data_IF_732532054751
#
_entry.id   IF_732532054751
#
_cell.length_a   1.000
_cell.length_b   1.000
_cell.length_c   1.000
_cell.angle_alpha   90.00
_cell.angle_beta   90.00
_cell.angle_gamma   90.00
#
_symmetry.space_group_name_H-M   'P 1'
#
loop_
_entity.id
_entity.type
_entity.pdbx_description
1 polymer ?
#
# COMPACT_ATOMS: atom_id res chain seq x y z
N UNK A 1 2.76 7.32 -1.11
CA UNK A 1 3.00 5.99 -1.18
C UNK A 1 3.75 4.97 -2.03
N UNK A 2 4.25 5.48 -3.25
CA UNK A 2 5.23 5.02 -3.92
C UNK A 2 6.90 4.74 -3.59
N UNK A 3 7.53 5.86 -2.74
CA UNK A 3 8.24 5.28 -1.69
C UNK A 3 8.49 4.25 -1.14
N UNK A 4 7.75 4.16 -0.17
CA UNK A 4 7.23 3.10 0.86
C UNK A 4 7.20 1.58 0.11
N UNK A 5 6.67 1.56 -0.70
CA UNK A 5 7.14 0.38 -1.41
C UNK A 5 7.84 0.21 -2.63
N UNK A 6 8.64 1.37 -2.49
CA UNK A 6 10.30 1.29 -3.26
C UNK A 6 9.51 1.09 -4.60
N UNK A 7 8.65 1.54 -5.18
CA UNK A 7 8.05 1.52 -6.28
C UNK A 7 8.34 2.54 -6.94
N UNK A 8 8.12 2.92 -8.53
CA UNK A 8 8.08 4.63 -9.02
C UNK A 8 6.69 4.96 -9.14
N UNK A 9 6.17 6.31 -9.51
CA UNK A 9 5.32 6.47 -9.54
C UNK A 9 4.06 6.08 -10.55
N UNK A 10 4.94 5.96 -11.72
CA UNK A 10 4.26 4.95 -13.15
C UNK A 10 3.86 3.45 -12.63
N UNK A 11 4.90 2.90 -11.89
CA UNK A 11 4.66 2.13 -11.37
C UNK A 11 3.29 1.39 -10.50
N UNK A 12 3.26 2.33 -9.43
CA UNK A 12 1.76 2.66 -8.72
C UNK A 12 0.95 2.39 -8.88
N UNK A 13 0.93 3.59 -9.94
CA UNK A 13 -0.21 3.84 -11.15
C UNK A 13 -0.77 2.81 -11.77
N UNK A 14 0.12 2.21 -12.24
CA UNK A 14 -0.02 1.06 -13.22
C UNK A 14 -1.21 -0.24 -12.55
N UNK A 15 -0.57 -0.36 -11.24
CA UNK A 15 -1.45 -1.05 -9.93
C UNK A 15 -2.91 -0.58 -10.09
N UNK A 16 -3.91 -1.23 -9.80
CA UNK A 16 -5.11 -0.94 -9.76
C UNK A 16 -5.69 -0.91 -8.63
N UNK A 17 -4.78 -0.06 -7.98
CA UNK A 17 -4.99 -0.53 -6.55
C UNK A 17 -5.64 1.16 -5.51
N UNK A 18 -6.77 1.09 -5.39
CA UNK A 18 -7.63 2.24 -4.79
C UNK A 18 -7.24 2.49 -3.72
N UNK A 19 -6.75 3.79 -3.32
CA UNK A 19 -6.15 3.90 -2.19
C UNK A 19 -7.51 4.04 -0.91
N UNK A 20 -8.84 4.28 -1.60
CA UNK A 20 -10.19 4.34 -0.52
C UNK A 20 -10.76 3.27 -0.86
N UNK A 21 -10.51 1.47 -0.93
CA UNK A 21 -11.15 0.84 -1.36
C UNK A 21 -10.55 -0.36 -1.40
N UNK A 22 -8.98 -0.62 -1.59
CA UNK A 22 -8.22 -1.62 -1.66
C UNK A 22 -7.27 -1.70 -0.32
N UNK A 23 -7.08 -0.32 0.12
CA UNK A 23 -6.08 0.37 1.63
C UNK A 23 -7.19 0.12 3.00
N UNK A 24 -6.97 -1.04 3.68
CA UNK A 24 -7.64 -0.87 4.59
C UNK A 24 -6.48 -0.84 6.11
N UNK A 25 -7.12 0.03 6.95
CA UNK A 25 -7.18 0.32 8.34
C UNK A 25 -6.51 -0.67 9.44
N UNK A 26 -5.42 -0.66 10.31
CA UNK A 26 -5.62 -1.55 11.20
C UNK A 26 -5.38 -0.61 12.41
N UNK A 27 -7.04 -0.53 12.62
CA UNK A 27 -7.23 -0.04 14.49
C UNK A 27 -7.12 -1.00 15.29
N UNK A 28 -6.26 -1.81 15.03
CA UNK A 28 -6.22 -2.61 16.33
C UNK A 28 -7.23 -2.51 17.60
N UNK A 29 -8.50 -3.47 17.55
CA UNK A 29 -9.24 -3.47 18.96
C UNK A 29 -9.92 -2.38 19.59
N UNK A 30 -9.11 -1.40 19.55
CA UNK A 30 -9.92 -0.39 20.05
C UNK A 30 -10.30 1.30 19.63
N UNK A 31 -10.68 0.52 18.53
CA UNK A 31 -10.96 1.86 17.65
C UNK A 31 -10.68 3.18 17.01
N UNK A 32 -9.96 3.36 18.25
CA UNK A 32 -9.46 5.24 18.36
C UNK A 32 -8.38 5.37 17.83
N UNK A 33 -7.62 5.03 17.04
CA UNK A 33 -6.23 5.04 16.50
C UNK A 33 -6.06 4.12 15.10
N UNK A 34 -5.66 4.25 13.71
CA UNK A 34 -4.63 3.37 13.11
C UNK A 34 -3.54 3.26 13.33
N UNK A 35 -3.08 2.36 13.38
CA UNK A 35 -1.88 2.10 14.04
C UNK A 35 -0.96 1.71 12.22
N UNK A 36 -1.56 0.95 11.56
CA UNK A 36 -0.94 1.41 10.43
C UNK A 36 -2.05 0.83 9.23
N UNK A 37 -1.34 1.08 7.63
CA UNK A 37 -2.26 0.69 7.01
C UNK A 37 -2.03 -0.83 6.19
N UNK A 38 -2.67 -1.38 5.31
CA UNK A 38 -2.13 -2.81 4.77
C UNK A 38 -3.35 -2.83 3.35
N UNK A 39 -2.91 -3.07 2.36
CA UNK A 39 -3.95 -3.68 0.79
C UNK A 39 -2.83 -5.10 0.68
N UNK A 40 -4.14 -6.09 -0.05
CA UNK A 40 -3.86 -6.98 -0.32
C UNK A 40 -3.33 -6.56 -2.01
N UNK A 41 -2.29 -7.52 -2.44
CA UNK A 41 -1.94 -7.08 -3.52
C UNK A 41 -2.80 -7.75 -4.78
N UNK A 42 -3.36 -6.48 -5.77
CA UNK A 42 -4.59 -7.45 -6.89
C UNK A 42 -4.35 -8.28 -7.81
N UNK A 43 -4.98 -9.21 -7.86
CA UNK A 43 -4.84 -10.18 -9.31
C UNK A 43 -4.83 -9.74 -10.61
N UNK A 44 -4.35 -7.88 -10.64
CA UNK A 44 -4.23 -7.32 -11.84
C UNK A 44 -3.19 -6.76 -12.00
N UNK A 45 -2.06 -7.28 -10.67
CA UNK A 45 -1.34 -6.26 -10.45
C UNK A 45 0.25 -6.72 -11.61
N UNK A 46 0.18 -6.27 -12.19
CA UNK A 46 1.97 -6.34 -13.19
C UNK A 46 2.56 -7.53 -13.00
N UNK A 47 3.03 -8.26 -13.44
CA UNK A 47 3.69 -9.55 -13.24
C UNK A 47 5.30 -8.78 -13.03
N UNK A 48 5.47 -7.82 -13.87
CA UNK A 48 6.91 -7.24 -13.61
C UNK A 48 7.06 -6.49 -12.02
N UNK A 49 5.75 -6.15 -11.62
CA UNK A 49 5.96 -5.56 -10.22
C UNK A 49 5.91 -6.78 -9.15
N UNK A 50 4.90 -8.03 -9.33
CA UNK A 50 4.93 -9.03 -8.51
C UNK A 50 6.64 -9.56 -8.10
N UNK A 51 7.03 -10.19 -9.32
CA UNK A 51 8.07 -10.59 -9.66
C UNK A 51 9.69 -9.07 -8.87
N UNK A 52 9.71 -8.23 -9.08
CA UNK A 52 10.37 -7.03 -8.57
C UNK A 52 10.17 -7.14 -7.09
N UNK A 53 8.62 -7.10 -6.35
CA UNK A 53 8.45 -6.94 -4.96
C UNK A 53 8.68 -8.54 -4.27
N UNK A 54 8.78 -9.60 -5.68
CA UNK A 54 8.27 -11.31 -4.61
C UNK A 54 7.26 -10.55 -4.29
N UNK A 55 5.80 -10.54 -4.71
CA UNK A 55 4.61 -10.42 -4.27
C UNK A 55 3.79 -11.33 -5.05
N UNK A 56 2.83 -12.00 -3.78
CA UNK A 56 2.25 -13.25 -4.45
C UNK A 56 0.72 -12.60 -4.71
N UNK A 57 -0.01 -12.71 -5.52
CA UNK A 57 -1.49 -12.21 -5.87
C UNK A 57 -2.23 -12.33 -4.14
N UNK A 58 -2.72 -11.54 -3.54
CA UNK A 58 -3.57 -11.88 -2.27
C UNK A 58 -2.68 -11.52 -1.32
N UNK A 59 -1.22 -11.30 -1.71
CA UNK A 59 -0.23 -11.09 -0.09
C UNK A 59 -1.15 -9.99 0.57
N UNK A 60 -0.89 -9.75 1.71
CA UNK A 60 -0.70 -8.64 2.63
C UNK A 60 0.48 -8.21 2.68
N UNK A 61 0.57 -6.46 2.55
CA UNK A 61 1.51 -6.08 2.30
C UNK A 61 0.95 -4.99 3.16
N UNK A 62 1.65 -4.86 4.58
CA UNK A 62 1.57 -3.77 5.44
C UNK A 62 2.57 -2.39 5.23
N UNK A 63 1.89 -1.02 5.03
CA UNK A 63 2.02 0.41 4.82
C UNK A 63 2.14 1.26 6.43
N UNK A 64 3.23 1.87 6.41
CA UNK A 64 3.48 2.85 7.67
C UNK A 64 2.20 3.95 7.43
N UNK A 65 1.81 4.47 8.75
CA UNK A 65 1.14 5.81 9.11
C UNK A 65 1.32 6.85 7.78
N UNK A 66 2.86 7.10 7.58
CA UNK A 66 3.55 7.97 6.75
C UNK A 66 2.85 8.05 5.55
N UNK A 67 2.33 6.80 4.93
CA UNK A 67 2.16 6.69 3.49
C UNK A 67 1.66 7.95 2.69
N UNK A 68 0.63 8.37 3.57
CA UNK A 68 -0.35 9.58 2.86
C UNK A 68 -0.20 10.47 3.53
N UNK A 69 0.78 10.70 4.44
CA UNK A 69 1.45 11.98 5.35
C UNK A 69 2.46 12.29 4.44
N UNK A 70 2.00 13.06 3.21
CA UNK A 70 2.87 13.70 2.49
C UNK A 70 2.46 14.93 2.94
N UNK A 71 3.28 15.97 3.69
CA UNK A 71 3.80 17.31 3.74
C UNK A 71 3.46 17.42 5.37
N UNK A 72 3.96 17.26 6.62
CA UNK A 72 4.34 18.65 7.42
C UNK A 72 6.11 18.54 7.46
N UNK A 73 7.20 18.76 6.56
CA UNK A 73 8.28 19.35 7.22
C UNK A 73 7.80 21.37 7.16
N UNK A 74 7.55 21.93 8.36
CA UNK A 74 7.80 22.82 8.63
C UNK A 74 9.37 23.76 8.20
#
# INVERSE_FOLDING_TARGET
MANELGLTLEEIESIPLDADSDVHSDDGNSGNQVYSFYFNVPDTTPEEILDKKCWEIGERVELSLNIFDEEEND
#
